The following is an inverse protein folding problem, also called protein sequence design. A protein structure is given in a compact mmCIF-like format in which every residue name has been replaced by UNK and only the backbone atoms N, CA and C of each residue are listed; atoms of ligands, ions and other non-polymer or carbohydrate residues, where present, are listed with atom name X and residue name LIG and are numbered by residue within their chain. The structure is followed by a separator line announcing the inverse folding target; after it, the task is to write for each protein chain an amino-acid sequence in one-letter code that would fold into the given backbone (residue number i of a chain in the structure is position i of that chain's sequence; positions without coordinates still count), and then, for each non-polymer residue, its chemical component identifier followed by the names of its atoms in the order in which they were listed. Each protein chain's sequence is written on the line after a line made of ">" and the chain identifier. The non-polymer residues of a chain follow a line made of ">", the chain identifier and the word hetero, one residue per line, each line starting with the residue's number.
data_IF_513055733344
#
_entry.id   IF_513055733344
#
_cell.length_a   1.000
_cell.length_b   1.000
_cell.length_c   1.000
_cell.angle_alpha   90.00
_cell.angle_beta   90.00
_cell.angle_gamma   90.00
#
_symmetry.space_group_name_H-M   'P 1'
#
loop_
_entity.id
_entity.type
_entity.pdbx_description
1 polymer ?
#
# COMPACT_ATOMS: atom_id res chain seq x y z
N UNK A 1 14.53 -7.65 -8.90
CA UNK A 1 13.36 -6.74 -9.15
C UNK A 1 14.06 -5.47 -10.15
N UNK A 2 12.90 -5.93 -11.21
CA UNK A 2 12.57 -3.75 -12.29
C UNK A 2 12.87 -3.58 -11.62
N UNK A 3 14.50 -2.72 -11.67
CA UNK A 3 14.30 -0.87 -11.37
C UNK A 3 12.88 0.08 -11.92
N UNK A 4 12.25 -0.05 -11.07
CA UNK A 4 10.88 0.89 -11.37
C UNK A 4 11.35 1.92 -11.55
N UNK A 5 12.67 2.37 -12.13
CA UNK A 5 12.46 4.11 -12.35
C UNK A 5 11.75 4.01 -13.65
N UNK A 6 10.66 4.79 -12.81
CA UNK A 6 10.07 5.78 -13.64
C UNK A 6 8.88 4.79 -15.02
N UNK A 7 8.48 3.90 -14.93
CA UNK A 7 7.29 4.05 -15.72
C UNK A 7 7.13 5.77 -15.95
N UNK A 8 7.95 6.41 -16.49
CA UNK A 8 7.46 7.25 -17.11
C UNK A 8 7.15 7.61 -18.53
N UNK A 9 5.46 7.04 -18.25
CA UNK A 9 5.24 6.63 -19.30
C UNK A 9 4.81 7.65 -20.59
N UNK A 10 5.08 7.62 -21.32
CA UNK A 10 4.84 8.55 -22.62
C UNK A 10 3.54 8.78 -22.27
N UNK A 11 2.85 9.39 -22.20
CA UNK A 11 1.61 9.92 -21.36
C UNK A 11 0.82 10.23 -22.41
N UNK A 12 -0.09 9.41 -23.42
CA UNK A 12 -0.84 10.38 -24.30
C UNK A 12 -1.15 11.57 -23.80
N UNK A 13 -1.25 12.66 -24.69
CA UNK A 13 -1.69 14.14 -24.24
C UNK A 13 -3.23 14.02 -23.78
N UNK A 14 -3.91 14.41 -22.85
CA UNK A 14 -5.09 14.15 -22.38
C UNK A 14 -6.19 14.11 -22.88
N UNK A 15 -5.57 14.95 -24.12
CA UNK A 15 -6.74 15.81 -25.54
C UNK A 15 -7.20 14.97 -25.88
N UNK A 16 -6.31 13.32 -26.32
CA UNK A 16 -6.15 12.49 -27.40
C UNK A 16 -6.70 10.85 -27.04
N UNK A 17 -6.68 10.85 -26.18
CA UNK A 17 -7.12 9.47 -25.59
C UNK A 17 -7.63 9.15 -24.43
N UNK A 18 -9.04 8.50 -24.42
CA UNK A 18 -9.48 7.88 -22.51
C UNK A 18 -8.26 7.27 -21.86
N UNK A 19 -8.12 7.50 -20.35
CA UNK A 19 -6.81 6.79 -19.72
C UNK A 19 -7.31 5.15 -19.77
N UNK A 20 -8.53 4.48 -20.12
CA UNK A 20 -8.80 3.61 -20.05
C UNK A 20 -9.02 2.70 -21.59
N UNK A 21 -8.87 3.47 -22.77
CA UNK A 21 -8.46 2.59 -24.35
C UNK A 21 -7.94 1.43 -23.64
N UNK A 22 -7.95 0.39 -24.60
CA UNK A 22 -7.68 -0.92 -24.76
C UNK A 22 -5.94 -0.20 -25.50
N UNK A 23 -6.20 0.20 -26.17
CA UNK A 23 -4.62 0.80 -27.06
C UNK A 23 -3.61 1.52 -25.23
N UNK A 24 -3.77 1.70 -24.41
CA UNK A 24 -3.29 1.68 -23.05
C UNK A 24 -2.34 1.01 -22.99
N UNK A 25 -3.30 -0.10 -22.85
CA UNK A 25 -2.74 -1.61 -22.36
C UNK A 25 -1.81 -2.56 -23.13
N UNK A 26 -2.09 -2.20 -24.62
CA UNK A 26 -1.30 -2.90 -25.71
C UNK A 26 -0.03 -2.24 -25.53
N UNK A 27 0.15 -0.82 -25.43
CA UNK A 27 1.47 -0.23 -25.17
C UNK A 27 2.53 0.29 -23.96
N UNK A 28 1.47 -0.36 -23.15
CA UNK A 28 2.14 -1.01 -21.97
C UNK A 28 2.87 -2.18 -21.96
N UNK A 29 2.07 -3.39 -22.94
CA UNK A 29 3.01 -4.32 -23.15
C UNK A 29 3.85 -4.04 -24.01
N UNK A 30 4.00 -3.38 -24.78
CA UNK A 30 4.89 -3.26 -26.22
C UNK A 30 6.12 -3.22 -25.46
N UNK A 31 6.03 -1.56 -24.57
CA UNK A 31 6.97 -1.13 -23.12
C UNK A 31 7.85 -1.91 -22.74
N UNK A 32 7.02 -2.96 -21.81
CA UNK A 32 7.79 -4.35 -21.56
C UNK A 32 8.61 -4.90 -22.02
N UNK A 33 7.93 -5.35 -23.62
CA UNK A 33 8.76 -6.37 -24.09
C UNK A 33 9.87 -5.48 -24.63
N UNK A 34 9.79 -4.54 -25.00
CA UNK A 34 11.16 -3.85 -25.55
C UNK A 34 11.99 -3.58 -24.30
N UNK A 35 11.22 -3.32 -23.13
CA UNK A 35 12.45 -3.38 -21.87
C UNK A 35 13.12 -4.34 -22.02
N UNK A 36 12.93 -5.89 -22.04
CA UNK A 36 13.47 -6.87 -22.11
C UNK A 36 13.94 -7.19 -23.02
N UNK A 37 13.54 -6.63 -24.08
CA UNK A 37 14.26 -7.00 -26.02
C UNK A 37 15.91 -5.85 -26.05
N UNK A 38 15.93 -4.80 -25.38
CA UNK A 38 16.91 -4.13 -24.98
C UNK A 38 17.47 -4.33 -23.95
N UNK A 39 17.69 -5.37 -23.12
CA UNK A 39 18.20 -5.73 -21.64
C UNK A 39 17.85 -4.76 -20.81
N UNK A 40 17.15 -3.85 -20.84
CA UNK A 40 16.81 -2.47 -19.58
C UNK A 40 16.15 -3.84 -18.89
N UNK A 41 15.31 -4.65 -19.01
CA UNK A 41 14.54 -5.73 -18.01
C UNK A 41 15.96 -6.98 -18.32
N UNK A 42 16.26 -7.90 -17.13
CA UNK A 42 16.46 -9.17 -17.15
C UNK A 42 15.69 -9.99 -16.46
N UNK A 43 15.20 -11.35 -16.76
CA UNK A 43 14.58 -12.41 -16.02
C UNK A 43 16.12 -13.04 -15.48
N UNK A 44 16.15 -13.34 -13.99
CA UNK A 44 16.83 -14.16 -12.91
C UNK A 44 16.63 -15.70 -14.00
N UNK A 45 18.09 -16.31 -13.53
CA UNK A 45 17.99 -17.76 -14.69
C UNK A 45 16.91 -18.65 -13.86
N UNK A 46 16.99 -18.63 -12.10
CA UNK A 46 16.21 -19.15 -11.15
C UNK A 46 15.15 -18.19 -10.45
N UNK A 47 14.18 -19.16 -9.69
CA UNK A 47 13.21 -18.52 -8.57
C UNK A 47 14.45 -18.11 -7.21
N UNK A 48 13.84 -16.65 -7.42
CA UNK A 48 14.84 -15.96 -6.04
C UNK A 48 14.00 -15.41 -4.99
N UNK A 49 13.96 -15.08 -3.62
CA UNK A 49 13.62 -14.29 -2.94
C UNK A 49 14.51 -13.29 -2.98
N UNK A 50 13.90 -12.05 -2.69
CA UNK A 50 14.80 -10.46 -2.71
C UNK A 50 14.55 -9.97 -1.19
N UNK A 51 15.19 -9.36 -0.80
CA UNK A 51 15.44 -8.31 0.32
C UNK A 51 15.27 -7.26 -0.37
N UNK A 52 14.27 -6.15 0.57
CA UNK A 52 13.96 -5.17 -0.37
C UNK A 52 13.66 -4.04 1.28
N UNK A 53 15.10 -3.62 0.97
CA UNK A 53 15.10 -2.09 2.30
C UNK A 53 14.76 -0.70 2.08
N UNK A 54 14.09 0.19 2.58
CA UNK A 54 13.71 1.30 2.13
C UNK A 54 14.46 2.11 3.61
N UNK A 55 15.31 3.27 3.54
CA UNK A 55 15.61 3.90 4.89
C UNK A 55 15.25 5.52 4.31
N UNK A 56 14.05 5.92 4.86
CA UNK A 56 13.55 7.48 4.96
C UNK A 56 13.57 8.12 6.39
N UNK A 57 14.34 9.24 6.05
CA UNK A 57 14.88 10.06 7.44
C UNK A 57 14.95 9.42 8.79
N UNK A 58 16.18 8.43 8.86
CA UNK A 58 16.68 7.79 9.61
C UNK A 58 16.16 6.27 9.98
N UNK A 59 14.70 6.08 9.57
CA UNK A 59 13.53 4.76 9.77
C UNK A 59 14.14 4.26 8.55
N UNK A 60 14.35 2.61 8.98
CA UNK A 60 14.36 1.36 7.96
C UNK A 60 13.46 0.71 7.85
N UNK A 61 12.92 0.27 6.83
CA UNK A 61 12.09 -1.01 6.42
C UNK A 61 12.56 -1.92 5.83
N UNK A 62 12.72 -3.29 5.85
CA UNK A 62 13.12 -4.49 5.68
C UNK A 62 12.28 -5.09 5.17
N UNK A 63 11.87 -5.67 3.86
CA UNK A 63 11.10 -6.88 3.62
C UNK A 63 11.49 -7.95 2.46
N UNK A 64 10.64 -9.15 2.53
CA UNK A 64 10.95 -9.83 1.61
C UNK A 64 10.16 -9.76 0.44
N UNK A 65 10.80 -9.75 -0.48
CA UNK A 65 9.88 -9.77 -2.03
C UNK A 65 9.83 -10.57 -2.29
N UNK A 66 8.78 -11.37 -2.90
CA UNK A 66 8.16 -12.97 -3.39
C UNK A 66 7.37 -13.02 -3.59
N UNK A 67 6.49 -14.34 -4.76
CA UNK A 67 5.13 -14.72 -4.86
C UNK A 67 3.87 -14.79 -3.60
N UNK A 68 3.08 -14.22 -3.42
CA UNK A 68 1.74 -14.52 -2.58
C UNK A 68 1.08 -15.42 -3.20
N UNK A 69 0.35 -16.32 -2.37
CA UNK A 69 -1.03 -17.27 -3.47
C UNK A 69 -2.41 -17.00 -3.34
N UNK A 70 -2.84 -16.51 -4.77
CA UNK A 70 -4.62 -15.95 -4.38
C UNK A 70 -5.09 -16.92 -3.89
N UNK A 71 -4.63 -18.33 -3.70
CA UNK A 71 -5.73 -19.01 -2.73
C UNK A 71 -5.69 -18.56 -1.72
N UNK A 72 -4.48 -18.30 -0.89
CA UNK A 72 -4.76 -17.52 0.57
C UNK A 72 -5.22 -16.04 0.61
N UNK A 73 -5.06 -15.35 -0.38
CA UNK A 73 -5.98 -14.15 -0.45
C UNK A 73 -7.77 -14.63 -0.52
N UNK A 74 -8.03 -15.82 -1.23
CA UNK A 74 -9.54 -16.38 -1.11
C UNK A 74 -10.06 -17.07 0.15
N UNK A 75 -9.06 -17.26 0.85
CA UNK A 75 -9.24 -18.05 1.70
C UNK A 75 -8.92 -17.37 3.09
N UNK A 76 -8.51 -15.85 2.97
CA UNK A 76 -8.58 -15.11 4.55
C UNK A 76 -7.71 -15.11 4.95
N UNK A 77 -5.87 -15.89 4.35
CA UNK A 77 -4.91 -15.87 4.79
C UNK A 77 -4.24 -14.76 4.78
N UNK A 78 -4.70 -13.75 3.70
CA UNK A 78 -4.25 -12.47 3.38
C UNK A 78 -5.69 -11.91 3.64
N UNK A 79 -5.02 -10.90 4.65
CA UNK A 79 -6.27 -10.42 5.35
C UNK A 79 -6.68 -8.63 4.30
N UNK A 80 -7.64 -8.34 4.10
CA UNK A 80 -8.11 -7.32 3.79
C UNK A 80 -8.92 -6.39 4.83
N UNK A 81 -8.52 -4.90 4.56
CA UNK A 81 -9.92 -4.46 5.08
C UNK A 81 -9.66 -2.88 4.58
N UNK A 82 -9.67 -2.98 3.44
CA UNK A 82 -10.62 -2.08 1.73
C UNK A 82 -11.20 -2.67 1.52
N UNK A 83 -12.45 -2.44 0.71
CA UNK A 83 -13.38 -2.43 -0.40
C UNK A 83 -12.56 -2.28 -1.48
N UNK A 84 -12.66 -2.09 -2.50
CA UNK A 84 -12.28 -2.16 -3.56
C UNK A 84 -13.08 -1.63 -4.68
N UNK A 85 -13.00 -0.58 -5.56
CA UNK A 85 -13.95 0.11 -6.44
C UNK A 85 -13.41 -0.73 -7.45
N UNK A 86 -14.96 -1.40 -8.33
CA UNK A 86 -15.03 -2.14 -9.46
C UNK A 86 -14.41 -0.93 -10.72
N UNK A 87 -14.37 0.20 -10.59
CA UNK A 87 -14.00 0.82 -11.75
C UNK A 87 -12.21 0.97 -11.65
N UNK A 88 -12.21 1.35 -10.40
CA UNK A 88 -10.38 0.95 -10.36
C UNK A 88 -9.67 -0.63 -10.74
N UNK A 89 -10.31 -1.47 -9.89
CA UNK A 89 -10.37 -2.79 -10.43
C UNK A 89 -10.21 -3.45 -11.67
N UNK A 90 -10.90 -2.69 -12.78
CA UNK A 90 -11.38 -3.29 -13.80
C UNK A 90 -10.26 -2.18 -14.78
N UNK A 91 -9.56 -1.42 -14.50
CA UNK A 91 -8.54 -0.96 -14.92
C UNK A 91 -7.25 -1.83 -14.88
N UNK A 92 -7.02 -2.03 -13.74
CA UNK A 92 -5.68 -2.91 -13.39
C UNK A 92 -5.77 -4.47 -13.53
N UNK A 93 -7.19 -4.97 -14.10
CA UNK A 93 -7.14 -6.11 -14.00
C UNK A 93 -7.14 -6.38 -16.19
N UNK A 94 -7.10 -5.10 -16.86
CA UNK A 94 -6.70 -5.24 -18.04
C UNK A 94 -5.26 -4.94 -18.42
N UNK A 95 -4.80 -4.11 -17.52
CA UNK A 95 -3.57 -3.61 -17.26
C UNK A 95 -2.23 -5.43 -16.88
N UNK A 96 -2.71 -6.07 -16.31
CA UNK A 96 -2.31 -7.13 -15.68
C UNK A 96 -2.46 -8.19 -16.54
N UNK A 97 -3.81 -8.22 -17.30
CA UNK A 97 -3.71 -9.30 -18.11
C UNK A 97 -3.30 -9.12 -19.56
N UNK A 98 -3.21 -7.78 -19.88
CA UNK A 98 -2.64 -7.41 -21.08
C UNK A 98 -0.87 -7.50 -21.10
N UNK A 99 -0.49 -7.47 -20.15
CA UNK A 99 1.18 -7.01 -19.79
C UNK A 99 1.19 -8.74 -19.48
N UNK A 100 0.59 -9.20 -18.91
CA UNK A 100 1.07 -11.01 -18.53
C UNK A 100 2.15 -10.81 -17.73
N UNK A 101 2.21 -10.11 -16.51
CA UNK A 101 3.10 -9.03 -15.49
C UNK A 101 2.32 -8.72 -14.90
N UNK A 102 2.81 -8.74 -12.85
CA UNK A 102 2.49 -7.94 -12.14
C UNK A 102 4.03 -6.95 -11.85
N UNK A 103 3.65 -5.63 -12.67
CA UNK A 103 4.19 -4.89 -12.69
C UNK A 103 4.42 -3.88 -11.38
N UNK A 104 3.66 -4.29 -10.12
CA UNK A 104 4.29 -3.44 -8.67
C UNK A 104 3.86 -4.57 -7.55
N UNK A 105 4.95 -4.80 -6.82
CA UNK A 105 4.56 -5.31 -5.89
C UNK A 105 3.56 -5.11 -4.95
N UNK A 106 2.67 -6.15 -4.25
CA UNK A 106 1.28 -6.01 -3.23
C UNK A 106 2.29 -5.61 -1.73
N UNK A 107 2.37 -4.60 -1.19
CA UNK A 107 2.74 -4.75 0.24
C UNK A 107 1.65 -5.01 1.51
N UNK A 108 2.53 -5.93 1.68
CA UNK A 108 1.94 -7.19 3.00
C UNK A 108 2.31 -6.34 4.17
N UNK A 109 2.46 -6.68 5.33
CA UNK A 109 2.55 -7.33 6.59
C UNK A 109 2.18 -8.12 7.53
N UNK A 110 2.97 -8.21 8.23
CA UNK A 110 3.21 -9.91 9.45
C UNK A 110 3.94 -9.54 10.31
N UNK A 111 3.53 -10.25 11.35
CA UNK A 111 4.29 -10.80 12.51
C UNK A 111 5.71 -11.77 12.16
N UNK A 112 6.59 -10.46 11.22
CA UNK A 112 7.76 -11.70 11.52
C UNK A 112 8.21 -12.57 12.71
N UNK A 113 8.89 -13.76 12.38
CA UNK A 113 10.01 -14.91 13.51
C UNK A 113 10.93 -14.04 13.70
N UNK A 114 11.62 -13.82 14.54
CA UNK A 114 12.67 -13.66 15.12
C UNK A 114 13.99 -14.42 14.04
N UNK A 115 13.74 -15.68 14.01
CA UNK A 115 14.24 -16.70 13.20
C UNK A 115 14.73 -16.16 11.65
N UNK A 116 13.47 -15.34 11.26
CA UNK A 116 13.77 -14.82 10.01
C UNK A 116 14.43 -13.47 9.61
N UNK A 117 14.01 -12.72 10.64
CA UNK A 117 15.00 -11.51 10.85
C UNK A 117 16.54 -11.77 10.71
N UNK A 118 16.45 -12.97 11.95
CA UNK A 118 18.41 -13.01 11.91
C UNK A 118 18.74 -13.45 10.77
N UNK A 119 17.73 -14.12 9.96
CA UNK A 119 18.30 -14.61 8.51
C UNK A 119 18.57 -13.70 8.00
N UNK A 120 17.39 -12.66 7.51
CA UNK A 120 17.77 -11.50 6.45
C UNK A 120 18.81 -10.67 7.01
N UNK A 121 19.39 -10.21 8.20
CA UNK A 121 19.97 -9.93 8.66
C UNK A 121 21.49 -10.20 8.12
N UNK A 122 21.90 -11.74 8.67
CA UNK A 122 22.88 -12.14 8.22
C UNK A 122 23.24 -12.35 6.77
N UNK A 123 22.07 -12.65 6.02
CA UNK A 123 22.38 -12.75 4.13
C UNK A 123 22.78 -10.94 4.31
N UNK A 124 22.23 -9.99 4.20
CA UNK A 124 22.73 -8.47 4.25
C UNK A 124 23.92 -8.43 4.92
N UNK A 125 24.35 -8.80 5.80
CA UNK A 125 25.82 -8.56 6.66
C UNK A 125 26.83 -9.43 5.41
N UNK A 126 26.51 -10.68 4.80
CA UNK A 126 27.48 -11.23 4.26
C UNK A 126 27.46 -11.13 2.49
N UNK A 127 26.86 -10.35 1.86
CA UNK A 127 26.44 -9.90 0.63
C UNK A 127 25.90 -8.56 0.18
N UNK A 128 26.93 -8.87 -1.07
CA UNK A 128 26.60 -7.36 -1.43
C UNK A 128 25.28 -6.96 -2.14
N UNK A 129 24.42 -5.61 -2.08
CA UNK A 129 23.03 -5.04 -2.56
C UNK A 129 23.31 -5.35 -4.50
N UNK A 130 22.32 -5.85 -4.79
CA UNK A 130 22.19 -5.67 -6.03
C UNK A 130 21.75 -4.47 -6.82
N UNK A 131 21.21 -3.51 -5.97
CA UNK A 131 20.96 -2.47 -6.55
C UNK A 131 20.90 -1.25 -4.56
N UNK A 132 21.84 -0.32 -4.60
CA UNK A 132 21.76 0.91 -3.67
C UNK A 132 21.89 1.79 -4.06
N UNK A 133 21.06 2.86 -4.46
CA UNK A 133 20.60 4.44 -4.80
C UNK A 133 19.65 4.93 -3.92
N UNK A 134 19.84 6.37 -3.83
CA UNK A 134 18.76 7.03 -3.33
C UNK A 134 18.19 7.96 -4.78
N UNK A 135 16.74 8.51 -4.64
CA UNK A 135 16.34 8.48 -5.28
C UNK A 135 15.98 10.33 -4.82
N UNK A 136 15.11 11.26 -5.48
CA UNK A 136 15.50 12.61 -5.45
C UNK A 136 14.83 13.08 -4.38
N UNK A 137 13.46 12.19 -3.53
CA UNK A 137 12.82 12.30 -2.62
C UNK A 137 13.27 12.21 -1.06
N UNK A 138 15.25 11.44 -1.40
CA UNK A 138 15.55 11.09 -0.41
C UNK A 138 15.15 10.21 0.06
N UNK A 139 14.54 9.05 -0.46
CA UNK A 139 14.53 7.59 0.01
C UNK A 139 15.67 6.91 -0.53
N UNK A 140 16.05 6.22 0.37
CA UNK A 140 17.06 4.82 -0.23
C UNK A 140 16.79 3.78 -0.34
N UNK A 141 17.18 3.30 -1.36
CA UNK A 141 16.46 1.57 -1.40
C UNK A 141 17.25 0.57 -2.53
N UNK A 142 17.59 -0.14 -1.40
CA UNK A 142 18.17 -1.80 -1.53
C UNK A 142 17.61 -2.80 -2.04
N UNK A 143 18.61 -3.28 -2.58
CA UNK A 143 18.29 -5.18 -2.98
C UNK A 143 19.12 -6.05 -2.80
N UNK A 144 18.83 -6.88 -2.17
CA UNK A 144 19.45 -7.92 -2.21
C UNK A 144 18.84 -9.49 -2.75
N UNK A 145 19.42 -10.26 -3.73
CA UNK A 145 18.87 -11.64 -4.11
C UNK A 145 19.39 -12.56 -3.35
N UNK A 146 18.34 -13.25 -3.01
CA UNK A 146 18.67 -14.52 -2.34
C UNK A 146 18.66 -15.85 -3.26
N UNK A 147 19.41 -16.29 -3.69
CA UNK A 147 19.71 -17.54 -4.88
C UNK A 147 20.28 -18.48 -4.28
N UNK A 148 20.22 -19.05 -3.29
CA UNK A 148 20.72 -20.42 -2.07
C UNK A 148 19.60 -21.25 -2.25
N UNK A 149 19.83 -22.30 -2.39
CA UNK A 149 18.62 -23.13 -2.44
C UNK A 149 18.23 -23.44 -0.94
N UNK A 150 19.15 -23.64 -0.23
CA UNK A 150 19.34 -24.26 1.21
C UNK A 150 18.32 -22.74 2.07
N UNK A 151 18.97 -21.40 1.55
CA UNK A 151 18.46 -20.16 2.32
C UNK A 151 17.00 -20.16 1.95
N UNK A 152 16.47 -20.16 1.05
CA UNK A 152 15.10 -20.36 -0.04
C UNK A 152 14.44 -21.22 0.64
N UNK A 153 14.67 -22.42 1.03
CA UNK A 153 13.85 -23.34 1.53
C UNK A 153 13.98 -23.12 3.05
N UNK A 154 15.21 -22.85 3.84
CA UNK A 154 14.60 -21.96 5.17
C UNK A 154 13.34 -20.59 5.06
N UNK A 155 13.80 -19.93 4.43
CA UNK A 155 12.44 -18.24 4.09
C UNK A 155 11.10 -19.36 3.84
N UNK A 156 11.11 -20.20 2.95
CA UNK A 156 9.58 -21.23 2.88
C UNK A 156 9.00 -21.45 4.41
N UNK A 157 9.56 -22.35 4.78
CA UNK A 157 9.39 -23.01 5.87
C UNK A 157 9.21 -21.86 7.03
N UNK A 158 9.88 -21.00 7.58
CA UNK A 158 9.52 -19.68 8.25
C UNK A 158 8.00 -19.27 8.11
N UNK A 159 7.91 -18.83 6.37
CA UNK A 159 6.53 -17.96 5.93
C UNK A 159 5.27 -19.30 6.68
N UNK A 160 5.42 -20.84 5.99
CA UNK A 160 4.71 -21.32 6.26
C UNK A 160 4.17 -21.73 7.97
N UNK A 161 4.92 -21.26 8.76
CA UNK A 161 4.77 -21.48 9.85
C UNK A 161 3.66 -19.47 10.48
N UNK A 162 3.79 -18.50 9.45
CA UNK A 162 2.72 -17.64 9.48
C UNK A 162 1.19 -17.77 9.02
N UNK A 163 0.57 -17.37 10.48
CA UNK A 163 -0.73 -17.58 10.28
C UNK A 163 -1.57 -16.77 9.54
N UNK A 164 -0.84 -15.25 9.77
CA UNK A 164 -1.87 -14.25 8.43
C UNK A 164 -0.72 -13.01 7.84
N UNK A 165 -0.89 -13.06 6.72
CA UNK A 165 -0.42 -11.99 6.28
C UNK A 165 -1.83 -9.98 6.22
N UNK A 166 -1.24 -9.46 6.03
CA UNK A 166 -2.29 -8.15 6.06
C UNK A 166 -1.70 -7.09 5.11
N UNK A 167 -2.97 -6.96 3.87
CA UNK A 167 -2.56 -6.30 2.73
C UNK A 167 -2.74 -4.39 3.73
N UNK A 168 -1.11 -4.19 3.58
CA UNK A 168 -0.88 -2.72 3.90
C UNK A 168 -1.04 -1.37 2.79
N UNK A 169 -1.11 -1.99 1.29
CA UNK A 169 -1.25 -1.22 0.64
C UNK A 169 -1.27 -2.06 -0.44
N UNK A 170 -1.90 -1.48 -1.48
CA UNK A 170 -2.16 -2.32 -2.95
C UNK A 170 -3.60 -3.24 -2.83
N UNK A 171 -4.93 -2.81 -2.35
CA UNK A 171 -5.89 -3.74 -2.31
C UNK A 171 -6.19 -3.99 -3.61
N UNK A 172 -6.67 -2.40 -4.70
CA UNK A 172 -7.07 -2.93 -6.31
C UNK A 172 -5.95 -3.70 -6.66
N UNK A 173 -4.23 -3.76 -6.62
CA UNK A 173 -3.59 -4.88 -7.43
C UNK A 173 -3.56 -6.02 -6.94
N UNK A 174 -4.05 -6.34 -5.90
CA UNK A 174 -4.08 -7.77 -4.84
C UNK A 174 -5.56 -8.42 -6.02
N UNK A 175 -6.23 -7.68 -6.12
CA UNK A 175 -7.65 -8.01 -6.02
C UNK A 175 -8.05 -8.41 -7.58
N UNK A 176 -7.13 -7.55 -8.34
CA UNK A 176 -7.23 -7.12 -10.02
C UNK A 176 -6.34 -8.99 -10.48
N UNK A 177 -4.95 -8.95 -9.40
CA UNK A 177 -4.47 -10.32 -9.98
C UNK A 177 -4.54 -11.48 -10.05
N UNK A 178 -5.57 -11.42 -8.88
CA UNK A 178 -6.69 -12.50 -7.73
C UNK A 178 -7.78 -12.71 -9.18
N UNK A 179 -8.41 -11.95 -9.52
CA UNK A 179 -9.29 -12.36 -10.68
C UNK A 179 -8.47 -12.47 -11.93
N UNK A 180 -7.40 -12.03 -12.57
CA UNK A 180 -6.41 -12.24 -13.34
C UNK A 180 -6.62 -13.73 -13.38
N UNK A 181 -5.87 -14.24 -12.04
CA UNK A 181 -5.49 -16.09 -11.70
C UNK A 181 -6.71 -16.87 -12.19
N UNK A 182 -7.83 -16.23 -11.45
CA UNK A 182 -9.25 -17.20 -11.77
C UNK A 182 -9.38 -17.40 -12.92
N UNK A 183 -9.34 -16.31 -13.36
CA UNK A 183 -9.38 -16.51 -15.20
C UNK A 183 -8.97 -17.32 -15.85
N UNK A 184 -7.31 -17.09 -15.50
CA UNK A 184 -6.66 -18.25 -16.63
C UNK A 184 -6.72 -19.58 -15.94
N UNK A 185 -7.11 -19.96 -14.47
CA UNK A 185 -7.52 -21.20 -14.17
C UNK A 185 -8.89 -21.87 -14.97
N UNK A 186 -9.75 -20.73 -15.10
CA UNK A 186 -10.86 -20.99 -16.00
C UNK A 186 -10.58 -21.73 -17.32
N UNK A 187 -9.47 -20.74 -17.96
CA UNK A 187 -8.75 -20.70 -19.88
C UNK A 187 -8.16 -22.38 -19.65
N UNK A 188 -7.22 -22.59 -18.04
CA UNK A 188 -6.62 -23.91 -18.24
C UNK A 188 -7.22 -24.96 -16.99
N UNK A 189 -7.83 -25.55 -17.36
CA UNK A 189 -9.34 -26.50 -16.41
C UNK A 189 -7.71 -27.48 -16.09
N UNK A 190 -6.33 -28.11 -16.35
CA UNK A 190 -5.99 -28.76 -16.11
C UNK A 190 -4.74 -28.20 -15.29
N UNK A 191 -4.99 -26.89 -14.77
CA UNK A 191 -3.33 -26.25 -14.12
C UNK A 191 -3.41 -27.06 -12.87
N UNK A 192 -2.17 -27.08 -12.71
CA UNK A 192 -1.35 -27.58 -11.43
C UNK A 192 -1.40 -26.98 -10.15
N UNK A 193 -1.55 -25.89 -9.95
CA UNK A 193 -1.52 -24.91 -8.92
C UNK A 193 -0.22 -24.51 -8.72
N UNK A 194 0.94 -24.65 -10.12
CA UNK A 194 2.15 -24.52 -9.60
C UNK A 194 2.51 -22.81 -10.60
N UNK A 195 1.70 -22.68 -11.73
CA UNK A 195 1.67 -21.70 -12.77
C UNK A 195 1.80 -20.66 -12.01
N UNK A 196 2.39 -19.47 -12.61
CA UNK A 196 2.62 -18.34 -12.15
C UNK A 196 1.07 -17.35 -11.52
N UNK A 197 0.26 -17.88 -12.61
CA UNK A 197 -0.99 -16.78 -12.27
C UNK A 197 -1.52 -17.46 -10.92
N UNK A 198 -1.53 -18.27 -10.21
CA UNK A 198 -1.45 -18.79 -9.34
C UNK A 198 -0.80 -17.67 -7.93
N UNK A 199 -0.17 -17.03 -8.37
CA UNK A 199 0.60 -16.26 -7.66
C UNK A 199 0.70 -14.70 -7.93
N UNK A 200 0.82 -13.65 -6.80
CA UNK A 200 0.90 -12.35 -6.99
C UNK A 200 2.40 -11.63 -6.48
N UNK A 201 2.54 -10.66 -7.07
CA UNK A 201 3.79 -10.30 -6.70
C UNK A 201 4.05 -9.55 -5.46
N UNK A 202 4.74 -9.87 -4.17
CA UNK A 202 4.32 -9.10 -3.10
C UNK A 202 5.57 -8.47 -2.20
N UNK A 203 5.67 -7.46 -1.55
CA UNK A 203 6.54 -7.41 -0.49
C UNK A 203 6.24 -7.30 0.71
N UNK A 204 6.55 -8.43 1.52
CA UNK A 204 6.09 -8.90 2.98
C UNK A 204 7.31 -8.06 4.11
N UNK A 205 6.56 -7.02 4.61
CA UNK A 205 7.65 -6.16 5.95
C UNK A 205 7.53 -6.69 7.24
N UNK A 206 7.66 -6.26 8.00
CA UNK A 206 7.64 -6.95 9.38
C UNK A 206 6.42 -5.58 9.78
N UNK A 207 5.47 -6.34 10.74
CA UNK A 207 4.44 -4.75 11.06
C UNK A 207 4.85 -3.76 12.17
N UNK A 208 5.96 -3.72 12.60
CA UNK A 208 6.85 -2.77 13.74
C UNK A 208 7.45 -2.17 12.77
N UNK A 209 7.83 -1.97 11.62
CA UNK A 209 8.81 -1.74 10.90
C UNK A 209 7.98 -0.54 10.44
N UNK A 210 6.69 -0.86 9.56
CA UNK A 210 5.96 0.06 9.05
C UNK A 210 5.72 1.15 9.51
N UNK A 211 5.74 2.41 8.70
CA UNK A 211 5.70 3.97 9.32
C UNK A 211 4.53 4.34 8.37
N UNK A 212 3.32 4.78 9.21
CA UNK A 212 2.43 5.27 9.03
C UNK A 212 2.02 6.91 8.70
N UNK A 213 1.53 7.08 7.70
CA UNK A 213 2.10 9.17 7.42
C UNK A 213 0.59 9.06 7.59
N UNK A 214 0.91 10.33 8.49
CA UNK A 214 -0.33 11.13 7.88
C UNK A 214 -1.43 11.19 7.11
N UNK A 215 -2.44 11.16 6.55
CA UNK A 215 -3.48 11.00 5.79
C UNK A 215 -4.58 11.72 6.18
N UNK A 216 -4.19 13.09 5.41
CA UNK A 216 -4.72 14.28 5.81
C UNK A 216 -6.17 14.53 4.70
N UNK A 217 -6.94 15.37 5.30
CA UNK A 217 -7.95 15.04 4.72
C UNK A 217 -8.07 16.69 4.16
N UNK A 218 -8.77 17.11 3.31
CA UNK A 218 -9.51 18.53 2.48
C UNK A 218 -10.85 18.22 2.37
N UNK A 219 -11.43 19.47 3.56
CA UNK A 219 -13.05 19.53 2.79
C UNK A 219 -12.88 20.93 2.56
N UNK A 220 -13.82 20.72 1.12
CA UNK A 220 -14.00 22.26 0.45
C UNK A 220 -14.49 23.17 1.24
N UNK A 221 -15.74 22.82 2.28
CA UNK A 221 -16.59 23.51 2.30
C UNK A 221 -17.46 23.24 3.41
N UNK A 222 -17.71 24.21 4.93
CA UNK A 222 -18.23 23.90 6.37
C UNK A 222 -19.55 23.44 6.67
N UNK A 223 -20.24 22.86 5.33
CA UNK A 223 -21.98 22.45 5.31
C UNK A 223 -22.69 23.74 5.14
N UNK A 224 -22.62 24.57 5.22
CA UNK A 224 -23.17 26.02 5.36
C UNK A 224 -22.49 26.42 6.91
N UNK A 225 -22.35 26.14 7.50
CA UNK A 225 -21.78 26.66 8.61
C UNK A 225 -20.85 28.39 8.80
N UNK A 226 -20.87 28.99 9.90
CA UNK A 226 -20.04 29.43 10.02
C UNK A 226 -18.53 28.93 10.85
N UNK A 227 -17.18 29.48 10.89
CA UNK A 227 -16.50 29.20 11.49
C UNK A 227 -16.82 28.95 12.58
N UNK A 228 -17.08 30.24 13.27
CA UNK A 228 -17.93 30.15 14.49
C UNK A 228 -18.66 28.82 14.92
N UNK A 229 -19.63 28.64 14.24
CA UNK A 229 -20.39 27.66 14.51
C UNK A 229 -20.11 26.22 14.15
N UNK A 230 -19.10 25.91 13.34
CA UNK A 230 -17.95 24.97 12.93
C UNK A 230 -17.31 24.48 14.53
N UNK A 231 -16.35 25.43 14.63
CA UNK A 231 -15.82 25.57 15.87
C UNK A 231 -16.13 25.07 17.24
N UNK A 232 -17.68 26.05 17.44
CA UNK A 232 -18.73 25.12 18.77
C UNK A 232 -18.84 24.06 18.61
N UNK A 233 -19.59 23.58 17.26
CA UNK A 233 -19.81 22.06 17.41
C UNK A 233 -19.13 21.01 17.34
N UNK A 234 -17.67 21.87 17.17
CA UNK A 234 -16.49 20.35 17.43
C UNK A 234 -15.90 20.45 19.06
N UNK A 235 -16.78 21.57 19.91
CA UNK A 235 -16.09 21.58 21.23
C UNK A 235 -16.91 20.48 21.99
N UNK A 236 -18.09 19.84 21.43
CA UNK A 236 -18.78 18.68 22.21
C UNK A 236 -17.97 17.49 22.16
N UNK A 237 -17.36 17.21 21.27
CA UNK A 237 -16.31 16.35 21.22
C UNK A 237 -14.96 16.23 21.61
N UNK A 238 -14.29 17.48 21.48
CA UNK A 238 -13.41 17.62 21.59
C UNK A 238 -12.27 19.47 22.46
N UNK A 239 -11.63 18.94 23.01
CA UNK A 239 -10.59 19.62 23.35
C UNK A 239 -10.05 20.70 22.30
N UNK A 240 -10.34 21.73 21.93
CA UNK A 240 -9.61 22.52 21.35
C UNK A 240 -8.73 23.92 21.89
N UNK A 241 -7.32 24.03 20.95
CA UNK A 241 -6.47 24.35 21.65
C UNK A 241 -5.78 25.44 20.11
N UNK A 242 -6.01 27.12 20.06
CA UNK A 242 -5.46 27.66 19.01
C UNK A 242 -3.75 27.74 19.20
N UNK A 243 -3.22 27.36 17.59
CA UNK A 243 -2.05 27.56 17.72
C UNK A 243 -1.78 28.04 16.52
N UNK A 244 -1.21 29.44 17.17
CA UNK A 244 -0.59 30.68 16.77
C UNK A 244 0.88 30.10 15.59
N UNK A 245 0.95 30.31 14.39
CA UNK A 245 2.35 30.46 13.85
C UNK A 245 2.81 29.08 13.03
N UNK A 246 2.27 27.86 13.76
CA UNK A 246 2.77 26.51 13.10
C UNK A 246 1.82 25.94 12.94
N UNK A 247 2.30 24.83 11.95
CA UNK A 247 1.45 24.20 11.47
C UNK A 247 1.24 22.94 11.95
N UNK A 248 0.22 22.34 12.86
CA UNK A 248 -0.43 21.73 14.25
C UNK A 248 -0.12 20.24 13.39
N UNK A 249 0.62 19.22 14.09
CA UNK A 249 1.35 17.98 13.73
C UNK A 249 0.84 17.30 15.21
N UNK A 250 -0.15 16.33 15.21
CA UNK A 250 -0.34 15.62 16.79
C UNK A 250 0.84 14.95 17.19
N UNK A 251 1.30 14.07 18.00
CA UNK A 251 2.05 12.98 18.09
C UNK A 251 1.29 11.86 19.01
N UNK A 252 0.46 12.42 19.75
CA UNK A 252 -0.45 11.49 20.71
C UNK A 252 -1.81 11.07 19.51
N UNK A 253 -1.90 9.65 20.48
CA UNK A 253 -3.26 8.89 19.34
C UNK A 253 -3.98 10.26 20.06
N UNK A 254 -5.43 10.27 19.74
CA UNK A 254 -6.73 10.79 19.58
C UNK A 254 -6.75 12.19 19.52
N UNK A 255 -5.61 12.30 18.48
CA UNK A 255 -5.20 13.96 18.44
C UNK A 255 -4.60 14.70 17.22
N UNK A 256 -5.58 15.36 16.89
CA UNK A 256 -5.57 15.90 14.96
C UNK A 256 -4.94 17.27 15.05
N UNK A 257 -4.54 17.58 14.13
CA UNK A 257 -4.05 19.07 13.99
C UNK A 257 -5.68 19.46 12.49
N UNK A 258 -5.88 21.01 13.10
CA UNK A 258 -6.98 21.42 11.43
C UNK A 258 -6.42 22.44 11.70
N UNK A 259 -6.52 23.13 10.35
CA UNK A 259 -5.86 24.35 9.59
C UNK A 259 -7.96 24.65 9.01
N UNK A 260 -8.24 26.13 9.73
CA UNK A 260 -9.67 26.39 9.52
C UNK A 260 -9.62 28.20 9.26
N UNK A 261 -9.89 28.97 8.36
CA UNK A 261 -9.94 30.38 8.50
C UNK A 261 -8.54 30.86 9.07
N UNK A 262 -7.57 30.58 7.89
CA UNK A 262 -6.12 31.22 8.43
C UNK A 262 -5.31 30.68 10.11
N UNK A 263 -6.39 29.72 10.40
CA UNK A 263 -5.46 29.54 11.94
C UNK A 263 -5.11 27.84 11.87
N UNK A 264 -4.49 27.46 12.75
CA UNK A 264 -4.06 25.84 13.34
C UNK A 264 -4.75 25.68 14.43
N UNK A 265 -5.42 24.36 15.12
CA UNK A 265 -5.88 24.23 16.11
C UNK A 265 -5.58 22.81 16.29
N UNK A 266 -5.10 22.73 17.41
CA UNK A 266 -4.81 21.08 17.83
C UNK A 266 -6.32 20.58 18.92
N UNK A 267 -6.93 19.87 17.95
CA UNK A 267 -8.18 18.85 18.62
C UNK A 267 -7.45 18.17 19.59
N UNK A 268 -8.24 17.41 20.67
CA UNK A 268 -7.81 16.76 21.84
C UNK A 268 -9.14 15.88 21.87
N UNK A 269 -9.44 14.43 21.26
CA UNK A 269 -10.57 13.98 21.32
C UNK A 269 -10.83 13.75 23.45
N UNK A 270 -12.16 14.22 23.65
CA UNK A 270 -12.77 13.07 24.97
C UNK A 270 -12.64 12.07 25.02
N UNK A 271 -11.97 11.26 26.21
CA UNK A 271 -11.70 9.89 26.47
C UNK A 271 -13.15 8.91 27.05
N UNK A 272 -14.63 10.05 26.61
CA UNK A 272 -15.95 9.61 26.38
C UNK A 272 -16.42 9.63 25.21
N UNK A 273 -15.79 9.85 23.99
CA UNK A 273 -16.56 9.86 22.78
C UNK A 273 -16.20 8.24 21.95
N UNK A 274 -15.62 7.85 22.56
CA UNK A 274 -14.71 6.61 21.61
C UNK A 274 -14.69 5.70 23.12
N UNK A 275 -15.28 4.26 22.30
CA UNK A 275 -14.90 3.03 22.86
C UNK A 275 -13.36 2.56 23.08
N UNK A 276 -12.72 2.07 24.56
CA UNK A 276 -11.71 2.11 24.21
C UNK A 276 -11.34 0.53 24.34
N UNK A 277 -12.21 -0.50 24.33
CA UNK A 277 -12.48 -1.56 23.56
C UNK A 277 -12.61 -1.85 22.34
N UNK A 278 -13.04 -0.82 21.50
CA UNK A 278 -13.48 -1.16 19.97
C UNK A 278 -12.22 -0.63 19.46
N UNK A 279 -11.20 -1.32 19.21
CA UNK A 279 -10.13 -1.28 18.12
C UNK A 279 -9.70 -0.55 16.96
N UNK A 280 -11.37 -0.67 15.88
CA UNK A 280 -11.35 0.54 14.75
C UNK A 280 -12.14 0.96 15.36
N UNK A 281 -12.89 1.24 16.42
CA UNK A 281 -13.82 3.09 16.33
C UNK A 281 -13.05 4.07 17.24
N UNK A 282 -11.93 3.37 18.35
CA UNK A 282 -11.05 4.47 18.62
C UNK A 282 -10.10 4.65 17.69
N UNK A 283 -9.96 4.71 16.05
CA UNK A 283 -8.68 4.74 15.88
C UNK A 283 -8.93 6.74 15.25
N UNK A 284 -7.93 7.77 15.22
CA UNK A 284 -8.25 8.65 14.62
C UNK A 284 -8.96 9.19 13.38
N UNK A 285 -8.66 8.02 12.55
CA UNK A 285 -10.03 8.11 11.52
C UNK A 285 -11.15 7.90 11.48
N UNK A 286 -11.09 6.91 12.43
CA UNK A 286 -12.93 6.66 12.65
C UNK A 286 -13.72 7.71 13.71
N UNK A 287 -12.50 8.31 14.71
CA UNK A 287 -12.81 9.33 15.59
C UNK A 287 -13.53 10.35 14.71
N UNK A 288 -12.60 11.34 13.52
CA UNK A 288 -12.44 12.11 12.82
C UNK A 288 -14.15 11.83 12.22
N UNK A 289 -14.27 10.54 11.52
CA UNK A 289 -15.13 10.46 10.54
C UNK A 289 -16.66 10.02 11.25
N UNK A 290 -16.60 9.90 12.75
CA UNK A 290 -17.86 9.82 13.35
C UNK A 290 -18.28 10.89 14.26
N UNK A 291 -17.00 11.63 14.52
CA UNK A 291 -18.01 12.91 15.43
C UNK A 291 -17.56 14.23 14.10
N UNK A 292 -17.26 14.37 13.41
CA UNK A 292 -16.60 15.52 12.59
C UNK A 292 -17.27 15.23 11.31
N UNK A 293 -16.71 14.22 10.53
CA UNK A 293 -17.18 14.67 8.62
C UNK A 293 -18.67 14.06 8.48
N UNK A 294 -19.26 13.22 9.33
CA UNK A 294 -20.37 13.04 9.02
C UNK A 294 -21.48 13.74 9.08
N UNK A 295 -21.37 14.31 11.29
CA UNK A 295 -22.77 14.25 11.80
C UNK A 295 -22.41 16.53 11.36
N UNK A 296 -20.92 17.25 11.70
CA UNK A 296 -20.98 18.22 11.19
C UNK A 296 -20.93 18.74 9.58
N UNK A 297 -19.96 17.83 8.94
CA UNK A 297 -20.43 18.61 8.02
C UNK A 297 -20.80 17.96 6.67
N UNK A 298 -21.45 16.50 7.50
CA UNK A 298 -22.44 15.88 6.82
C UNK A 298 -21.72 15.46 5.21
N UNK A 299 -20.62 14.55 5.25
CA UNK A 299 -19.86 13.63 4.57
C UNK A 299 -20.04 12.29 5.03
N UNK A 300 -20.91 11.44 4.49
CA UNK A 300 -20.93 10.15 4.60
C UNK A 300 -19.99 9.22 4.43
N UNK A 301 -19.72 9.01 3.11
CA UNK A 301 -18.18 8.23 2.76
C UNK A 301 -17.14 9.14 2.24
N UNK A 302 -15.89 9.39 2.55
CA UNK A 302 -15.08 10.15 2.02
C UNK A 302 -14.25 9.74 0.97
N UNK A 303 -14.88 8.62 0.44
CA UNK A 303 -14.41 7.80 -1.08
C UNK A 303 -15.34 8.50 -2.36
N UNK A 304 -16.45 8.69 -2.16
CA UNK A 304 -17.10 9.02 -3.13
C UNK A 304 -17.91 10.52 -2.84
N UNK A 305 -18.19 11.25 -1.52
CA UNK A 305 -18.18 12.17 -1.64
C UNK A 305 -17.52 13.94 -2.05
N UNK A 306 -17.76 14.70 -2.57
CA UNK A 306 -16.89 15.48 -3.96
C UNK A 306 -16.47 16.86 -2.44
N UNK A 307 -17.31 17.01 -1.59
CA UNK A 307 -16.46 17.71 -1.05
C UNK A 307 -15.51 17.57 0.12
#
# INVERSE_FOLDING_TARGET
>A
MAVFHAFRALRPTPEKTDLYDERVYEKAKENLDNMEEKGILVQDQKACYYIYELVRKGKTQTGIVGCSSIDDYMNGVVKKHELTREDKEQDRIHHVDSCNANTGPIFLACRYPDSLLTLMNNWKDHHEAAYDFTEEDQITHRVWVIDEDEVISEINKEFAGIDFLYIADGHHRAASAVKVGLKRREQNPGYTGEEEFNYFLSVVFPYDQLCILPYNRIVKDLNGLTVKAFLGALKFNFELMLMPGFPCKPVEKHCMGMYVDGQWYHLKAWPDIYEKKDVVGQLDVSILQEKVLRPVLGIEDPRTDQR
#
